data_IF_864345889233
#
_entry.id   IF_864345889233
#
_cell.length_a   1.000
_cell.length_b   1.000
_cell.length_c   1.000
_cell.angle_alpha   90.00
_cell.angle_beta   90.00
_cell.angle_gamma   90.00
#
_symmetry.space_group_name_H-M   'P 1'
#
loop_
_entity.id
_entity.type
_entity.pdbx_description
1 polymer ?
#
# COMPACT_ATOMS: atom_id res chain seq x y z
N UNK A 1 25.83 7.05 2.64
CA UNK A 1 23.89 7.16 1.97
C UNK A 1 23.01 7.58 2.17
N UNK A 2 22.33 8.41 1.58
CA UNK A 2 21.05 8.40 2.62
C UNK A 2 20.17 7.15 1.91
N UNK A 3 19.55 6.26 2.72
CA UNK A 3 18.48 5.51 2.55
C UNK A 3 16.94 6.02 2.58
N UNK A 4 17.57 6.10 0.69
CA UNK A 4 16.14 6.97 0.07
C UNK A 4 14.68 5.71 0.44
N UNK A 5 13.81 6.60 1.26
CA UNK A 5 12.97 5.70 1.26
C UNK A 5 11.57 5.90 0.73
N UNK A 6 10.61 4.87 -0.27
CA UNK A 6 9.97 5.06 -1.45
C UNK A 6 8.43 4.88 -0.25
N UNK A 7 7.70 5.84 -0.35
CA UNK A 7 6.34 5.92 0.64
C UNK A 7 5.20 5.99 -0.75
N UNK A 8 3.79 4.98 -0.64
CA UNK A 8 2.98 4.99 -1.49
C UNK A 8 2.03 5.55 -0.37
N UNK A 9 0.86 6.40 -1.10
CA UNK A 9 -0.33 6.49 -0.05
C UNK A 9 -1.24 4.99 -0.37
N UNK A 10 -1.48 4.33 0.46
CA UNK A 10 -2.53 3.23 0.69
C UNK A 10 -4.21 3.74 0.89
N UNK A 11 -5.01 3.22 0.69
CA UNK A 11 -6.57 3.10 1.69
C UNK A 11 -6.86 1.69 2.15
N UNK A 12 -6.92 1.49 2.78
CA UNK A 12 -7.32 -0.29 3.40
C UNK A 12 -8.87 0.35 4.14
N UNK A 13 -9.99 -0.87 3.76
CA UNK A 13 -11.36 -0.52 4.04
C UNK A 13 -11.25 -2.23 4.63
N UNK A 14 -12.13 -1.85 5.88
CA UNK A 14 -12.31 -2.65 6.86
C UNK A 14 -13.69 -3.98 6.19
N UNK A 15 -13.57 -5.24 6.10
CA UNK A 15 -14.75 -5.84 6.01
C UNK A 15 -16.06 -5.48 6.35
N UNK A 16 -17.21 -5.49 5.98
CA UNK A 16 -18.54 -5.43 6.20
C UNK A 16 -19.05 -6.05 7.87
N UNK A 17 -18.66 -7.76 6.66
CA UNK A 17 -18.45 -9.01 7.43
C UNK A 17 -17.23 -9.68 7.93
N UNK A 18 -17.46 -10.85 8.86
CA UNK A 18 -16.18 -10.61 9.52
C UNK A 18 -15.69 -11.94 8.40
N UNK A 19 -16.29 -12.24 7.75
CA UNK A 19 -15.54 -13.78 6.87
C UNK A 19 -15.07 -12.93 5.62
N UNK A 20 -15.46 -11.40 5.29
CA UNK A 20 -14.83 -11.23 4.37
C UNK A 20 -13.28 -10.14 4.37
N UNK A 21 -12.65 -10.16 3.47
CA UNK A 21 -11.22 -9.44 3.71
C UNK A 21 -11.16 -8.47 3.39
N UNK A 22 -9.73 -7.84 4.46
CA UNK A 22 -9.79 -6.26 4.44
C UNK A 22 -9.32 -5.95 2.77
N UNK A 23 -9.70 -5.04 2.14
CA UNK A 23 -9.39 -4.60 0.38
C UNK A 23 -8.28 -3.53 1.05
N UNK A 24 -7.17 -3.69 0.16
CA UNK A 24 -5.87 -2.31 0.13
C UNK A 24 -6.36 -2.14 -1.18
N UNK A 25 -6.27 -0.52 -1.25
CA UNK A 25 -6.07 -0.11 -3.16
C UNK A 25 -4.93 0.95 -2.94
N UNK A 26 -4.31 0.85 -4.05
CA UNK A 26 -3.16 1.58 -4.52
C UNK A 26 -3.52 3.07 -5.84
N UNK A 27 -3.75 3.60 -5.45
CA UNK A 27 -4.43 5.10 -5.74
C UNK A 27 -3.11 4.76 -7.16
N UNK A 28 -2.33 5.33 -6.45
CA UNK A 28 -1.00 5.35 -7.85
C UNK A 28 -0.82 4.21 -9.11
N UNK A 29 -1.46 2.89 -8.55
CA UNK A 29 -1.37 1.88 -9.50
C UNK A 29 -2.40 1.32 -9.89
N UNK A 30 -3.79 2.04 -9.53
CA UNK A 30 -5.12 1.93 -9.51
C UNK A 30 -5.24 0.33 -9.21
N UNK A 31 -4.62 -0.37 -8.40
CA UNK A 31 -4.51 -1.81 -7.93
C UNK A 31 -5.32 -2.01 -6.48
N UNK A 32 -5.37 -3.27 -6.04
CA UNK A 32 -6.26 -3.92 -5.26
C UNK A 32 -5.83 -5.44 -5.06
N UNK A 33 -5.39 -5.61 -3.27
CA UNK A 33 -4.60 -6.47 -2.43
C UNK A 33 -5.72 -6.72 -1.59
N UNK A 34 -5.79 -7.93 -1.11
CA UNK A 34 -6.82 -8.63 -0.30
C UNK A 34 -5.89 -8.91 0.86
N UNK A 35 -6.24 -8.73 2.42
CA UNK A 35 -5.78 -9.38 3.35
C UNK A 35 -6.85 -10.03 4.34
N UNK A 36 -6.19 -10.66 5.36
CA UNK A 36 -7.13 -11.72 6.29
C UNK A 36 -6.77 -10.40 7.98
N UNK A 37 -6.06 -9.50 7.65
CA UNK A 37 -6.27 -8.17 8.80
C UNK A 37 -5.55 -7.46 8.75
N UNK A 38 -6.29 -6.66 9.32
CA UNK A 38 -5.48 -4.80 9.18
C UNK A 38 -4.43 -5.00 9.52
N UNK A 39 -3.66 -5.66 10.33
CA UNK A 39 -2.29 -5.84 10.36
C UNK A 39 -1.58 -6.30 9.30
N UNK A 40 -1.81 -7.26 8.44
CA UNK A 40 -1.54 -8.01 7.24
C UNK A 40 -1.65 -7.28 6.12
N UNK A 41 -2.90 -5.86 5.97
CA UNK A 41 -3.19 -5.38 4.81
C UNK A 41 -1.58 -4.52 4.67
N UNK A 42 -0.93 -4.45 5.35
CA UNK A 42 0.57 -3.86 5.74
C UNK A 42 1.36 -4.45 5.03
N UNK A 43 1.49 -5.82 5.55
CA UNK A 43 2.64 -6.41 5.11
C UNK A 43 1.98 -6.75 3.46
N UNK A 44 0.92 -7.35 3.04
CA UNK A 44 0.88 -7.38 1.51
C UNK A 44 0.95 -6.49 0.77
N UNK A 45 0.49 -5.01 1.32
CA UNK A 45 1.16 -3.34 0.55
C UNK A 45 2.31 -3.16 0.70
N UNK A 46 3.10 -4.08 1.95
CA UNK A 46 4.92 -3.74 1.40
C UNK A 46 5.73 -4.24 0.58
N UNK A 47 4.82 -5.73 0.70
CA UNK A 47 5.33 -6.63 -0.30
C UNK A 47 5.08 -6.55 -2.07
N UNK A 48 4.02 -6.08 -2.49
CA UNK A 48 3.65 -5.77 -3.58
C UNK A 48 4.39 -4.55 -4.08
N UNK A 49 4.85 -3.66 -3.13
CA UNK A 49 5.38 -2.46 -3.34
C UNK A 49 7.26 -2.94 -3.47
N UNK A 50 7.72 -4.05 -3.03
CA UNK A 50 8.72 -4.61 -3.44
C UNK A 50 8.75 -4.94 -4.63
N UNK A 51 7.61 -6.03 -5.04
CA UNK A 51 7.73 -6.60 -6.60
C UNK A 51 7.51 -5.66 -7.58
N UNK A 52 6.63 -4.74 -7.30
CA UNK A 52 6.87 -3.51 -8.35
C UNK A 52 7.80 -2.67 -8.51
N UNK A 53 9.11 -2.57 -7.52
CA UNK A 53 10.51 -1.95 -7.38
C UNK A 53 11.55 -2.68 -8.25
N UNK A 54 10.93 -3.60 -8.47
CA UNK A 54 11.61 -4.31 -9.85
C UNK A 54 11.72 -4.43 -10.92
N UNK A 55 10.50 -3.04 -10.98
CA UNK A 55 9.89 -2.40 -12.59
C UNK A 55 10.52 -1.25 -13.15
N UNK A 56 11.11 -1.20 -13.98
CA UNK A 56 11.42 0.23 -14.47
C UNK A 56 10.77 1.50 -14.92
N UNK A 57 9.22 1.03 -14.46
CA UNK A 57 8.02 2.04 -14.82
C UNK A 57 7.33 2.17 -13.53
N UNK A 58 7.93 2.16 -12.43
CA UNK A 58 7.24 2.50 -11.24
C UNK A 58 6.43 3.94 -11.30
N UNK A 59 5.19 3.93 -11.19
CA UNK A 59 4.83 5.58 -11.09
C UNK A 59 5.26 6.33 -10.00
N UNK A 60 5.29 7.55 -10.44
CA UNK A 60 5.45 8.74 -9.60
C UNK A 60 4.70 8.59 -7.95
N UNK A 61 5.07 8.48 -6.65
CA UNK A 61 4.26 8.71 -5.63
C UNK A 61 3.47 9.86 -5.34
N UNK A 62 2.40 9.66 -5.25
CA UNK A 62 1.37 10.54 -4.78
C UNK A 62 1.85 11.02 -3.33
N UNK A 63 1.83 12.64 -2.93
CA UNK A 63 2.38 13.18 -2.16
C UNK A 63 1.26 13.51 -1.18
N UNK A 64 -0.12 12.73 -1.17
CA UNK A 64 -1.78 13.14 -0.19
C UNK A 64 -1.79 11.68 -0.35
N UNK A 65 -2.47 11.55 0.69
CA UNK A 65 -3.35 10.51 1.30
C UNK A 65 -4.74 10.87 0.35
N UNK A 66 -5.25 9.64 -0.12
CA UNK A 66 -6.98 9.27 -0.35
C UNK A 66 -8.02 9.98 0.50
N UNK A 67 -8.83 10.30 0.22
CA UNK A 67 -10.13 10.68 1.63
C UNK A 67 -10.47 9.40 1.88
N UNK A 68 -10.65 9.30 3.14
CA UNK A 68 -10.88 8.53 3.61
C UNK A 68 -12.94 8.63 4.64
N UNK A 69 -13.50 7.29 3.72
CA UNK A 69 -15.12 7.42 4.53
C UNK A 69 -14.99 6.40 6.19
N UNK A 70 -16.11 6.43 6.23
CA UNK A 70 -16.36 5.31 7.98
C UNK A 70 -16.04 4.15 7.63
N UNK A 71 -14.85 3.27 7.90
CA UNK A 71 -14.70 1.83 8.02
C UNK A 71 -13.38 1.45 6.99
N UNK A 72 -12.65 3.15 6.54
CA UNK A 72 -11.43 3.15 5.65
C UNK A 72 -10.32 4.22 6.56
N UNK A 73 -9.25 3.63 5.86
CA UNK A 73 -8.31 3.98 6.44
C UNK A 73 -7.28 4.44 5.89
N UNK A 74 -6.44 5.46 5.65
CA UNK A 74 -5.06 5.50 4.74
C UNK A 74 -4.25 6.31 5.44
N UNK A 75 -3.09 5.51 5.11
CA UNK A 75 -1.33 5.74 5.54
C UNK A 75 -0.53 5.72 4.14
N UNK A 76 0.30 6.41 4.44
CA UNK A 76 1.98 6.08 3.64
C UNK A 76 2.05 4.57 3.93
N UNK A 77 2.54 3.95 2.95
CA UNK A 77 3.53 2.79 3.23
C UNK A 77 4.39 2.89 2.79
N UNK A 78 5.59 2.50 3.30
CA UNK A 78 7.27 2.70 3.32
C UNK A 78 7.99 2.04 2.84
N UNK A 79 8.90 1.63 2.04
CA UNK A 79 9.84 0.70 1.43
C UNK A 79 11.08 0.74 1.35
N UNK A 80 12.29 0.76 2.12
CA UNK A 80 13.79 1.17 2.08
C UNK A 80 14.13 0.86 0.32
N UNK A 81 14.52 1.67 -0.57
CA UNK A 81 15.20 1.55 -1.36
C UNK A 81 16.21 1.14 -1.99
N UNK A 82 17.17 0.59 -0.60
CA UNK A 82 17.77 -0.20 -0.47
C UNK A 82 17.59 -1.55 -0.50
N UNK A 83 16.45 -2.18 -0.73
CA UNK A 83 15.91 -3.70 -0.87
C UNK A 83 16.28 -3.81 -2.77
N UNK A 84 16.24 -2.53 -3.20
CA UNK A 84 16.04 -2.51 -4.68
C UNK A 84 17.37 -2.20 -5.64
N UNK A 85 18.46 -2.57 -4.64
CA UNK A 85 19.64 -2.61 -5.26
C UNK A 85 20.46 -4.03 -5.18
#
# INVERSE_FOLDING_TARGET
MSDVAISFPVKITKPKDEDEPYVVYFPDFDEYLYAESFSDSFVQAQEFLKEHLLDDDLPEPSEVLPFAKEGQFTSFVTVPKALVD
#
